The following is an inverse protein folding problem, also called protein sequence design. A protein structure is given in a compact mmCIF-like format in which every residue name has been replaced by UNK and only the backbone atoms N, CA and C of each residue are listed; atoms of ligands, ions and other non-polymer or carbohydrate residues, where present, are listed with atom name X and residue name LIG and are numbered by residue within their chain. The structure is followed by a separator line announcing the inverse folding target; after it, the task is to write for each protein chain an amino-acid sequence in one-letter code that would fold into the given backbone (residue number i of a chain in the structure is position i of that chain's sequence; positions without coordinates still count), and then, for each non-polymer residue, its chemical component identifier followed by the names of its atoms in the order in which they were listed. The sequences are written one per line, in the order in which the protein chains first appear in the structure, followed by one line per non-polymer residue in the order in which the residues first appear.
data_IF_796474220301
#
_entry.id   IF_796474220301
#
_cell.length_a   1.000
_cell.length_b   1.000
_cell.length_c   1.000
_cell.angle_alpha   90.00
_cell.angle_beta   90.00
_cell.angle_gamma   90.00
#
_symmetry.space_group_name_H-M   'P 1'
#
loop_
_entity.id
_entity.type
_entity.pdbx_description
1 polymer ?
#
# COMPACT_ATOMS: atom_id res chain seq x y z
N UNK A 1 57.04 48.76 53.49
CA UNK A 1 56.57 47.48 53.70
C UNK A 1 55.91 46.68 52.59
N UNK A 2 55.90 47.36 51.27
CA UNK A 2 55.76 46.38 50.12
C UNK A 2 57.07 45.57 49.04
N UNK A 3 57.89 45.89 49.65
CA UNK A 3 59.29 44.75 48.84
C UNK A 3 59.29 43.58 49.04
N UNK A 4 59.03 43.02 51.08
CA UNK A 4 59.02 41.45 51.71
C UNK A 4 57.87 40.64 51.01
N UNK A 5 57.02 41.49 50.98
CA UNK A 5 55.67 40.12 50.48
C UNK A 5 56.01 39.59 48.72
N UNK A 6 56.21 40.02 47.69
CA UNK A 6 56.83 39.98 46.58
C UNK A 6 58.38 39.01 46.34
N UNK A 7 59.37 38.93 47.43
CA UNK A 7 59.94 37.69 47.62
C UNK A 7 59.39 36.65 48.40
N UNK A 8 58.61 36.81 49.20
CA UNK A 8 58.06 35.43 49.97
C UNK A 8 57.45 34.91 49.24
N UNK A 9 55.94 35.85 48.35
CA UNK A 9 55.93 34.97 47.21
C UNK A 9 56.61 34.18 45.92
N UNK A 10 57.65 34.96 45.54
CA UNK A 10 59.00 34.28 44.73
C UNK A 10 59.62 32.91 45.20
N UNK A 11 59.61 32.74 46.57
CA UNK A 11 60.09 31.77 47.59
C UNK A 11 59.43 30.42 46.95
N UNK A 12 57.78 31.41 47.44
CA UNK A 12 56.86 29.99 47.69
C UNK A 12 56.94 28.74 46.33
N UNK A 13 56.62 30.05 45.34
CA UNK A 13 56.66 29.71 44.01
C UNK A 13 57.75 28.86 43.78
N UNK A 14 58.92 29.03 43.96
CA UNK A 14 60.18 28.50 43.50
C UNK A 14 59.93 26.93 44.52
N UNK A 15 59.51 26.61 45.20
CA UNK A 15 59.43 25.61 46.26
C UNK A 15 58.05 24.74 45.60
N UNK A 16 56.90 25.31 45.52
CA UNK A 16 56.11 24.34 44.58
C UNK A 16 56.65 23.94 43.47
N UNK A 17 58.07 25.04 42.52
CA UNK A 17 57.98 24.21 41.43
C UNK A 17 59.24 22.88 41.59
N UNK A 18 59.78 23.48 42.82
CA UNK A 18 60.87 22.37 43.05
C UNK A 18 60.28 21.12 43.52
N UNK A 19 59.08 21.33 44.33
CA UNK A 19 58.39 19.74 44.61
C UNK A 19 57.60 19.20 43.34
N UNK A 20 56.96 20.19 42.42
CA UNK A 20 56.75 19.82 41.00
C UNK A 20 57.84 19.34 40.46
N UNK A 21 58.56 19.78 40.04
CA UNK A 21 59.81 18.72 39.10
C UNK A 21 60.56 17.30 40.11
N UNK A 22 60.40 17.43 41.66
CA UNK A 22 60.72 16.30 41.82
C UNK A 22 59.73 15.08 41.83
N UNK A 23 58.72 15.56 41.87
CA UNK A 23 57.14 14.14 41.66
C UNK A 23 57.55 14.08 39.94
N UNK A 24 57.56 14.94 39.64
CA UNK A 24 58.05 14.90 37.83
C UNK A 24 58.98 13.81 37.68
N UNK A 25 60.39 14.09 38.36
CA UNK A 25 61.47 12.85 38.40
C UNK A 25 61.25 11.73 38.47
N UNK A 26 60.33 11.77 39.73
CA UNK A 26 60.01 10.60 40.71
C UNK A 26 59.14 9.61 39.42
N UNK A 27 58.34 10.07 39.10
CA UNK A 27 57.12 9.27 38.55
C UNK A 27 58.00 9.15 36.81
N UNK A 28 59.37 9.94 36.39
CA UNK A 28 59.46 9.48 35.58
C UNK A 28 60.54 8.00 35.42
N UNK A 29 61.15 8.36 36.84
CA UNK A 29 62.30 6.88 37.48
C UNK A 29 60.89 5.91 37.77
N UNK A 30 59.93 6.05 37.78
CA UNK A 30 58.78 4.81 38.29
C UNK A 30 58.24 3.80 36.79
N UNK A 31 58.24 4.73 35.95
CA UNK A 31 58.30 5.07 34.44
C UNK A 31 59.21 4.04 33.89
N UNK A 32 60.20 4.31 33.84
CA UNK A 32 61.80 3.67 33.33
C UNK A 32 61.90 2.37 34.04
N UNK A 33 61.68 2.18 35.28
CA UNK A 33 61.51 0.89 35.68
C UNK A 33 60.74 0.01 35.56
N UNK A 34 59.62 0.40 35.29
CA UNK A 34 58.14 -0.26 35.04
C UNK A 34 58.67 -1.10 33.35
N UNK A 35 59.06 0.23 32.64
CA UNK A 35 59.89 -0.18 30.97
C UNK A 35 61.10 -1.30 31.19
N UNK A 36 61.55 -1.06 32.41
CA UNK A 36 62.77 -1.96 31.99
C UNK A 36 62.39 -3.74 32.66
N UNK A 37 61.28 -3.35 33.41
CA UNK A 37 60.52 -4.69 33.38
C UNK A 37 60.10 -5.59 32.67
N UNK A 38 59.37 -4.97 31.84
CA UNK A 38 58.51 -5.62 30.83
C UNK A 38 59.69 -5.34 29.46
N UNK A 39 61.16 -4.52 29.07
CA UNK A 39 62.25 -5.04 28.16
C UNK A 39 62.50 -6.71 28.93
N UNK A 40 62.75 -6.87 30.14
CA UNK A 40 63.08 -8.33 30.89
C UNK A 40 62.39 -9.43 30.21
N UNK A 41 60.72 -8.92 30.72
CA UNK A 41 60.02 -10.20 29.69
C UNK A 41 59.67 -10.59 28.63
N UNK A 42 59.80 -8.98 27.50
CA UNK A 42 60.32 -9.76 26.65
C UNK A 42 61.76 -10.34 25.95
N UNK A 43 62.11 -9.76 26.29
CA UNK A 43 64.24 -11.10 26.59
C UNK A 43 63.39 -12.44 26.96
N UNK A 44 63.03 -12.58 27.56
CA UNK A 44 62.66 -13.70 28.45
C UNK A 44 61.83 -14.68 27.22
N UNK A 45 60.56 -14.29 26.42
CA UNK A 45 60.14 -14.71 25.75
C UNK A 45 60.64 -14.90 24.33
N UNK A 46 61.83 -13.69 24.07
CA UNK A 46 62.52 -14.41 23.08
C UNK A 46 63.71 -15.35 22.99
N UNK A 47 64.05 -15.61 24.40
CA UNK A 47 64.37 -16.46 24.75
C UNK A 47 64.29 -17.96 24.47
N UNK A 48 62.58 -17.76 24.97
CA UNK A 48 61.70 -19.38 24.79
C UNK A 48 61.52 -19.32 23.05
N UNK A 49 61.20 -18.20 22.35
CA UNK A 49 60.94 -18.74 20.73
C UNK A 49 62.56 -19.13 19.92
N UNK A 50 63.21 -18.55 20.69
CA UNK A 50 64.70 -19.25 20.18
C UNK A 50 65.18 -20.67 20.30
N UNK A 51 64.87 -21.12 21.86
CA UNK A 51 64.39 -22.27 22.08
C UNK A 51 63.72 -23.51 21.28
N UNK A 52 62.63 -22.70 21.26
CA UNK A 52 61.20 -23.62 20.08
C UNK A 52 61.53 -23.96 18.73
N UNK A 53 62.66 -22.78 18.23
CA UNK A 53 63.15 -23.10 16.79
C UNK A 53 64.58 -23.81 17.26
N UNK A 54 65.15 -24.03 17.78
CA UNK A 54 65.70 -24.60 18.31
C UNK A 54 65.22 -26.28 18.22
N UNK A 55 64.48 -26.63 19.32
CA UNK A 55 63.35 -27.63 19.25
C UNK A 55 63.32 -28.00 17.21
N UNK A 56 62.49 -27.45 17.16
CA UNK A 56 62.04 -27.30 15.81
C UNK A 56 62.98 -27.75 14.57
N UNK A 57 64.01 -27.09 14.89
CA UNK A 57 65.59 -27.10 13.78
C UNK A 57 65.64 -28.78 13.98
N UNK A 58 66.11 -29.01 15.62
CA UNK A 58 66.41 -30.78 15.67
C UNK A 58 65.44 -31.12 15.72
N UNK A 59 64.18 -31.52 15.89
CA UNK A 59 62.83 -32.35 14.97
C UNK A 59 63.07 -32.59 13.55
N UNK A 60 63.42 -31.29 12.92
CA UNK A 60 63.38 -31.63 11.34
C UNK A 60 65.39 -31.51 10.86
N UNK A 61 65.99 -32.50 11.80
CA UNK A 61 66.95 -32.74 11.36
C UNK A 61 67.23 -34.43 11.20
N UNK A 62 66.17 -35.07 11.31
CA UNK A 62 65.42 -36.71 10.57
C UNK A 62 65.72 -36.83 9.55
N UNK A 63 65.87 -35.64 8.78
CA UNK A 63 65.77 -35.80 7.10
C UNK A 63 67.44 -36.32 6.59
N UNK A 64 68.04 -37.20 7.42
CA UNK A 64 69.36 -37.28 7.12
C UNK A 64 69.49 -38.61 7.25
N UNK A 65 68.56 -39.66 7.00
CA UNK A 65 68.83 -41.31 6.86
C UNK A 65 68.11 -41.82 5.53
N UNK A 66 68.94 -41.05 4.68
CA UNK A 66 68.52 -41.88 3.59
C UNK A 66 68.93 -43.23 3.13
N UNK A 67 68.78 -44.08 4.12
CA UNK A 67 68.91 -45.72 3.17
C UNK A 67 67.65 -46.50 4.38
N UNK A 68 66.36 -46.77 3.22
CA UNK A 68 65.59 -47.44 3.46
C UNK A 68 64.56 -47.56 2.24
N UNK A 69 65.16 -48.40 0.89
CA UNK A 69 64.25 -48.07 0.01
C UNK A 69 62.78 -48.69 0.20
N UNK A 70 61.84 -48.45 -0.28
CA UNK A 70 60.95 -49.12 -1.14
C UNK A 70 58.83 -48.62 -0.63
N UNK A 71 59.04 -47.99 0.62
CA UNK A 71 57.71 -48.34 1.15
C UNK A 71 57.55 -46.38 1.28
N UNK A 72 58.01 -45.32 1.43
CA UNK A 72 58.09 -43.67 1.18
C UNK A 72 57.83 -43.39 -0.12
N UNK A 73 58.62 -44.13 -1.23
CA UNK A 73 58.20 -43.70 -2.83
C UNK A 73 56.88 -43.90 -3.34
N UNK A 74 56.24 -44.85 -2.55
CA UNK A 74 54.64 -45.51 -2.72
C UNK A 74 53.63 -44.31 -2.03
N UNK A 75 54.02 -44.39 -0.75
CA UNK A 75 53.28 -43.34 0.32
C UNK A 75 53.41 -41.64 -0.42
N UNK A 76 54.39 -41.21 -0.70
CA UNK A 76 54.91 -40.31 -1.21
C UNK A 76 53.78 -39.72 -2.25
N UNK A 77 54.00 -40.75 -3.57
CA UNK A 77 52.85 -40.71 -4.85
C UNK A 77 51.11 -40.88 -4.68
N UNK A 78 51.41 -41.75 -3.36
CA UNK A 78 49.66 -41.43 -3.30
C UNK A 78 49.45 -40.34 -2.55
N UNK A 79 50.06 -39.85 -1.34
CA UNK A 79 49.70 -38.03 -1.26
C UNK A 79 49.73 -37.24 -2.13
N UNK A 80 50.57 -37.29 -3.18
CA UNK A 80 50.69 -36.31 -4.18
C UNK A 80 49.46 -36.45 -5.15
N UNK A 81 49.10 -37.84 -5.09
CA UNK A 81 47.52 -37.58 -5.79
C UNK A 81 46.48 -37.65 -5.11
N UNK A 82 46.61 -37.97 -3.63
CA UNK A 82 45.24 -37.24 -2.76
C UNK A 82 45.83 -35.33 -3.10
N UNK A 83 46.46 -34.55 -3.16
CA UNK A 83 46.96 -33.68 -2.67
C UNK A 83 46.62 -32.52 -4.34
N UNK A 84 46.82 -33.87 -5.74
CA UNK A 84 46.25 -33.23 -6.69
C UNK A 84 44.51 -33.17 -6.74
N UNK A 85 43.85 -34.62 -6.55
CA UNK A 85 42.42 -34.88 -6.16
C UNK A 85 41.49 -33.77 -5.19
N UNK A 86 42.88 -33.42 -4.14
CA UNK A 86 41.94 -32.33 -3.12
C UNK A 86 42.20 -30.52 -4.31
N UNK A 87 43.26 -30.26 -4.47
CA UNK A 87 43.31 -29.17 -5.41
C UNK A 87 42.30 -29.05 -6.63
N UNK A 88 41.91 -29.87 -7.29
CA UNK A 88 40.85 -30.41 -8.37
C UNK A 88 39.52 -29.79 -7.54
N UNK A 89 39.27 -30.72 -6.71
CA UNK A 89 37.72 -30.62 -5.48
C UNK A 89 38.20 -28.96 -5.40
N UNK A 90 39.02 -28.60 -4.88
CA UNK A 90 39.40 -27.29 -4.23
C UNK A 90 38.80 -26.23 -5.12
N UNK A 91 39.04 -26.38 -6.42
CA UNK A 91 39.10 -25.41 -8.15
C UNK A 91 37.22 -25.69 -8.26
N UNK A 92 36.70 -26.87 -8.59
CA UNK A 92 35.42 -27.24 -8.52
C UNK A 92 34.69 -26.18 -7.30
N UNK A 93 35.22 -26.51 -6.53
CA UNK A 93 33.93 -26.00 -5.08
C UNK A 93 34.01 -24.46 -5.38
N UNK A 94 35.50 -23.79 -5.73
CA UNK A 94 35.55 -22.47 -5.87
C UNK A 94 34.73 -21.85 -7.20
N UNK A 95 34.88 -22.86 -8.27
CA UNK A 95 33.42 -22.30 -9.48
C UNK A 95 32.00 -22.48 -9.28
N UNK A 96 31.88 -23.19 -8.37
CA UNK A 96 30.52 -23.65 -7.73
C UNK A 96 29.96 -22.55 -6.62
N UNK A 97 31.17 -21.78 -5.64
CA UNK A 97 30.70 -21.06 -5.32
C UNK A 97 30.40 -19.44 -5.95
N UNK A 98 31.76 -19.30 -6.96
CA UNK A 98 31.32 -18.37 -8.19
C UNK A 98 30.12 -18.55 -8.51
N UNK A 99 29.27 -19.72 -9.17
CA UNK A 99 28.19 -19.79 -9.45
C UNK A 99 27.10 -19.54 -8.74
N UNK A 100 26.97 -19.94 -7.50
CA UNK A 100 25.97 -19.60 -6.69
C UNK A 100 26.06 -17.89 -6.34
N UNK A 101 27.20 -17.36 -6.23
CA UNK A 101 27.18 -16.13 -6.21
C UNK A 101 26.41 -15.07 -6.88
N UNK A 102 26.99 -15.52 -8.30
CA UNK A 102 26.49 -15.24 -9.61
C UNK A 102 24.53 -15.04 -9.80
N UNK A 103 24.14 -16.57 -9.11
CA UNK A 103 22.76 -16.66 -9.12
C UNK A 103 22.01 -15.77 -7.56
N UNK A 104 22.63 -15.88 -6.62
CA UNK A 104 22.06 -14.85 -5.83
C UNK A 104 22.43 -13.38 -6.02
N UNK A 105 23.17 -12.96 -6.73
CA UNK A 105 23.21 -11.39 -7.08
C UNK A 105 21.79 -11.30 -8.01
N UNK A 106 21.43 -11.98 -9.01
CA UNK A 106 20.32 -12.17 -9.91
C UNK A 106 19.28 -12.38 -9.12
N UNK A 107 19.04 -12.91 -7.93
CA UNK A 107 18.02 -13.17 -7.32
C UNK A 107 17.67 -11.83 -6.24
N UNK A 108 18.40 -11.19 -5.61
CA UNK A 108 18.59 -9.76 -5.17
C UNK A 108 18.38 -8.87 -6.34
N UNK A 109 18.84 -8.70 -7.45
CA UNK A 109 17.61 -8.15 -8.57
C UNK A 109 16.66 -8.38 -8.34
N UNK A 110 16.15 -9.37 -8.82
CA UNK A 110 15.09 -9.75 -9.06
C UNK A 110 13.85 -9.59 -7.93
N UNK A 111 14.32 -9.89 -6.63
CA UNK A 111 13.58 -9.25 -5.30
C UNK A 111 13.54 -7.71 -5.30
N UNK A 112 14.52 -6.74 -5.37
CA UNK A 112 14.48 -5.86 -5.97
C UNK A 112 13.42 -5.27 -6.61
N UNK A 113 13.44 -5.94 -7.64
CA UNK A 113 12.46 -5.61 -8.81
C UNK A 113 10.70 -5.29 -8.43
N UNK A 114 10.61 -6.84 -7.44
CA UNK A 114 9.42 -7.12 -6.76
C UNK A 114 8.78 -6.29 -5.50
N UNK A 115 9.68 -5.67 -5.28
CA UNK A 115 9.69 -4.76 -4.24
C UNK A 115 9.18 -3.86 -4.66
N UNK A 116 9.51 -3.31 -6.05
CA UNK A 116 9.35 -1.87 -6.75
C UNK A 116 7.84 -2.23 -7.27
N UNK A 117 7.27 -3.32 -7.91
CA UNK A 117 6.33 -3.74 -8.24
C UNK A 117 5.17 -3.72 -7.31
N UNK A 118 5.44 -4.61 -5.67
CA UNK A 118 4.87 -4.41 -4.73
C UNK A 118 4.31 -3.11 -4.31
N UNK A 119 5.00 -2.13 -4.17
CA UNK A 119 4.93 -0.40 -3.43
C UNK A 119 4.06 -0.05 -4.97
N UNK A 120 4.56 -0.09 -6.20
CA UNK A 120 3.49 0.71 -7.13
C UNK A 120 1.82 -0.14 -6.86
N UNK A 121 2.12 -1.52 -6.40
CA UNK A 121 0.29 -1.96 -6.53
C UNK A 121 -0.13 -1.21 -5.25
N UNK A 122 1.12 -0.89 -4.03
CA UNK A 122 0.17 -0.57 -2.83
C UNK A 122 -0.03 0.82 -3.33
N UNK A 123 0.85 1.83 -3.80
CA UNK A 123 0.22 3.29 -4.06
C UNK A 123 -1.03 3.61 -4.89
N UNK A 124 -1.13 2.07 -5.74
CA UNK A 124 -2.52 1.68 -6.26
C UNK A 124 -3.53 1.39 -5.65
N UNK A 125 -3.46 0.97 -5.01
CA UNK A 125 -4.48 0.88 -3.80
C UNK A 125 -5.05 1.28 -2.94
N UNK A 126 -3.76 2.74 -2.28
CA UNK A 126 -3.90 3.76 -1.62
C UNK A 126 -4.78 4.75 -1.97
N UNK A 127 -4.36 4.97 -3.53
CA UNK A 127 -4.91 6.20 -4.75
C UNK A 127 -6.57 5.41 -4.93
N UNK A 128 -6.72 4.19 -4.89
CA UNK A 128 -8.14 3.39 -5.22
C UNK A 128 -8.90 2.92 -3.83
N UNK A 129 -9.74 4.12 -3.71
CA UNK A 129 -11.19 3.99 -2.76
C UNK A 129 -11.67 2.58 -3.13
N UNK A 130 -11.62 1.42 -2.98
CA UNK A 130 -12.31 0.13 -3.40
C UNK A 130 -13.38 0.11 -2.28
N UNK A 131 -13.50 0.60 -1.13
CA UNK A 131 -14.74 0.32 -0.04
C UNK A 131 -15.40 1.57 -0.46
N UNK A 132 -16.64 1.33 -1.19
CA UNK A 132 -17.82 2.51 -0.88
C UNK A 132 -17.97 2.61 0.30
N UNK A 133 -17.82 2.04 1.64
CA UNK A 133 -18.29 2.66 3.09
C UNK A 133 -17.01 2.36 4.19
N UNK A 134 -17.22 3.00 5.15
CA UNK A 134 -16.66 3.36 6.47
C UNK A 134 -16.98 2.25 7.41
N UNK A 135 -16.63 2.00 8.28
CA UNK A 135 -17.18 1.59 9.49
C UNK A 135 -16.69 2.60 10.47
N UNK A 136 -17.55 3.34 11.32
CA UNK A 136 -17.82 3.72 11.85
C UNK A 136 -17.92 3.71 13.29
N UNK A 137 -18.90 2.54 13.58
CA UNK A 137 -18.94 2.38 14.86
C UNK A 137 -19.07 0.52 14.68
N UNK A 138 -18.08 -0.07 16.15
CA UNK A 138 -18.16 -1.24 15.71
C UNK A 138 -17.74 -1.64 17.42
N UNK A 139 -19.01 -2.36 18.24
CA UNK A 139 -19.36 -2.54 19.68
C UNK A 139 -20.19 -4.24 19.72
N UNK A 140 -20.03 -4.38 20.81
CA UNK A 140 -20.34 -5.79 21.40
C UNK A 140 -21.99 -5.90 20.71
N UNK A 141 -22.79 -4.89 20.80
CA UNK A 141 -24.20 -5.02 20.50
C UNK A 141 -24.52 -4.22 19.03
N UNK A 142 -24.09 -3.33 18.80
CA UNK A 142 -23.98 -2.56 17.44
C UNK A 142 -22.63 -2.69 16.53
N UNK A 143 -22.75 -2.48 15.00
CA UNK A 143 -21.93 -1.63 14.18
C UNK A 143 -22.61 -0.84 13.35
N UNK A 144 -21.80 0.18 12.77
CA UNK A 144 -22.21 0.97 11.83
C UNK A 144 -21.48 1.14 10.76
N UNK A 145 -21.90 1.14 10.12
CA UNK A 145 -21.21 1.47 8.20
C UNK A 145 -21.59 2.58 7.68
N UNK A 146 -21.05 3.57 7.35
CA UNK A 146 -21.64 4.72 6.81
C UNK A 146 -21.08 4.67 4.86
N UNK A 147 -21.57 5.15 4.28
CA UNK A 147 -21.63 4.70 2.83
C UNK A 147 -21.65 6.62 2.23
N UNK A 148 -21.33 6.66 0.86
CA UNK A 148 -21.32 8.29 0.29
C UNK A 148 -21.23 9.05 1.44
N UNK A 149 -19.87 9.46 1.58
CA UNK A 149 -19.66 10.37 2.34
C UNK A 149 -20.17 10.76 3.47
N UNK A 150 -20.98 9.92 4.12
CA UNK A 150 -21.91 9.88 5.13
C UNK A 150 -22.90 10.31 5.54
N UNK A 151 -23.38 10.05 3.82
CA UNK A 151 -24.99 10.80 3.49
C UNK A 151 -25.79 9.49 3.68
N UNK A 152 -25.53 8.11 3.69
CA UNK A 152 -25.96 6.97 4.16
C UNK A 152 -25.35 6.30 5.04
N UNK A 153 -26.20 5.97 6.19
CA UNK A 153 -26.20 4.94 7.45
C UNK A 153 -26.38 3.61 7.37
N UNK A 154 -26.11 2.76 7.61
CA UNK A 154 -26.40 1.14 7.66
C UNK A 154 -25.71 0.76 9.42
N UNK A 155 -26.76 0.76 10.15
CA UNK A 155 -26.64 0.29 11.53
C UNK A 155 -27.53 -1.05 11.65
N UNK A 156 -26.29 -1.84 11.98
CA UNK A 156 -26.15 -4.04 12.84
C UNK A 156 -26.72 -3.63 13.80
N UNK A 157 -27.57 -4.36 14.72
CA UNK A 157 -27.61 -4.90 15.56
C UNK A 157 -27.31 -6.07 16.04
N UNK A 158 -26.22 -6.51 16.74
CA UNK A 158 -25.97 -8.12 17.46
C UNK A 158 -26.99 -8.31 18.07
N UNK A 159 -26.94 -10.23 18.36
CA UNK A 159 -27.95 -11.08 19.21
C UNK A 159 -26.83 -11.10 20.14
N UNK A 160 -27.21 -11.31 21.58
CA UNK A 160 -26.85 -11.58 22.58
C UNK A 160 -25.22 -11.99 22.66
N UNK A 161 -24.55 -11.85 23.03
CA UNK A 161 -23.17 -12.53 22.66
C UNK A 161 -23.40 -14.34 23.31
N UNK A 162 -22.91 -15.41 22.23
CA UNK A 162 -22.53 -16.77 22.66
C UNK A 162 -21.53 -16.56 23.73
N UNK A 163 -21.64 -17.83 24.67
CA UNK A 163 -21.01 -17.69 25.79
C UNK A 163 -19.78 -18.34 25.53
N UNK A 164 -18.21 -17.61 25.74
CA UNK A 164 -17.07 -18.15 25.38
C UNK A 164 -16.07 -17.61 24.28
N UNK A 165 -17.30 -16.72 23.26
CA UNK A 165 -17.02 -16.17 22.49
C UNK A 165 -16.31 -14.62 22.69
N UNK A 166 -14.94 -14.75 21.91
CA UNK A 166 -14.32 -13.47 21.86
C UNK A 166 -14.74 -12.49 20.91
N UNK A 167 -15.34 -11.16 21.01
CA UNK A 167 -15.88 -9.99 20.31
C UNK A 167 -15.57 -10.18 18.90
N UNK A 168 -15.94 -10.70 17.87
CA UNK A 168 -15.59 -10.82 16.37
C UNK A 168 -14.95 -11.65 16.04
N UNK A 169 -15.02 -12.87 16.50
CA UNK A 169 -13.87 -14.26 16.20
C UNK A 169 -14.86 -14.88 15.52
N UNK A 170 -16.56 -15.24 16.17
CA UNK A 170 -17.73 -15.80 15.22
C UNK A 170 -18.06 -15.50 14.49
N UNK A 171 -17.95 -16.07 13.35
CA UNK A 171 -19.04 -15.89 12.18
C UNK A 171 -20.23 -16.01 12.05
N UNK A 172 -21.08 -16.91 13.53
CA UNK A 172 -22.18 -17.35 13.10
C UNK A 172 -23.17 -16.53 13.94
N UNK A 173 -22.32 -15.52 14.80
CA UNK A 173 -23.36 -14.45 15.35
C UNK A 173 -24.23 -13.94 14.31
N UNK A 174 -25.51 -13.71 14.87
CA UNK A 174 -26.76 -13.75 14.63
C UNK A 174 -27.16 -11.59 14.30
N UNK A 175 -27.24 -11.20 13.06
CA UNK A 175 -27.88 -10.22 13.18
C UNK A 175 -29.22 -10.04 13.72
N UNK A 176 -29.95 -9.17 14.53
CA UNK A 176 -31.45 -8.88 14.86
C UNK A 176 -31.95 -8.03 14.54
N UNK A 177 -30.74 -6.54 14.12
CA UNK A 177 -31.93 -5.71 13.19
C UNK A 177 -30.70 -5.31 12.42
N UNK A 178 -31.17 -5.19 11.44
CA UNK A 178 -30.64 -4.37 9.86
C UNK A 178 -31.36 -2.87 9.23
N UNK A 179 -30.58 -1.56 9.98
CA UNK A 179 -31.29 -0.19 9.39
C UNK A 179 -30.68 0.49 8.29
N UNK A 180 -31.35 0.85 7.37
CA UNK A 180 -30.29 2.22 6.56
C UNK A 180 -31.46 3.43 6.73
N UNK A 181 -30.42 4.46 6.87
CA UNK A 181 -30.67 5.60 7.41
C UNK A 181 -30.06 6.40 6.64
N UNK A 182 -31.00 7.94 5.81
CA UNK A 182 -30.42 9.08 5.12
C UNK A 182 -30.04 9.81 6.04
N UNK A 183 -29.12 10.75 6.14
CA UNK A 183 -28.26 11.92 6.72
C UNK A 183 -28.32 12.90 5.85
N UNK A 184 -28.54 12.60 4.61
CA UNK A 184 -28.10 13.77 3.44
C UNK A 184 -29.44 14.94 3.87
N UNK A 185 -29.20 16.21 3.95
CA UNK A 185 -30.34 17.04 4.04
C UNK A 185 -30.73 17.37 2.66
N UNK A 186 -32.23 17.32 2.63
CA UNK A 186 -32.66 17.29 1.29
C UNK A 186 -33.40 18.93 1.16
N UNK A 187 -33.15 19.60 1.83
CA UNK A 187 -33.27 21.24 1.57
C UNK A 187 -32.01 22.13 1.06
N UNK A 188 -30.68 21.19 1.22
CA UNK A 188 -29.62 21.97 0.90
C UNK A 188 -28.66 21.27 -0.31
N UNK A 189 -28.95 20.31 -0.39
CA UNK A 189 -28.49 18.85 -1.39
C UNK A 189 -28.65 19.25 -2.56
N UNK A 190 -27.65 19.18 -3.56
CA UNK A 190 -27.88 19.36 -4.66
C UNK A 190 -28.85 17.97 -5.67
N UNK A 191 -29.71 18.66 -6.51
CA UNK A 191 -30.37 17.51 -6.92
C UNK A 191 -29.77 16.49 -7.45
N UNK A 192 -28.72 16.74 -7.82
CA UNK A 192 -27.97 15.32 -8.23
C UNK A 192 -27.98 14.08 -7.23
N UNK A 193 -27.16 14.52 -6.17
CA UNK A 193 -27.12 14.07 -4.97
C UNK A 193 -28.59 13.41 -4.21
N UNK A 194 -29.57 14.29 -4.55
CA UNK A 194 -31.14 13.82 -3.95
C UNK A 194 -31.49 12.77 -4.44
N UNK A 195 -31.36 12.75 -6.22
CA UNK A 195 -31.73 11.26 -7.12
C UNK A 195 -30.47 10.15 -6.90
N UNK A 196 -29.79 10.26 -6.25
CA UNK A 196 -28.62 9.48 -6.36
C UNK A 196 -29.15 8.68 -4.91
N UNK A 197 -28.90 9.43 -3.77
CA UNK A 197 -29.90 8.56 -2.76
C UNK A 197 -31.31 8.40 -2.66
N UNK A 198 -32.26 8.71 -3.50
CA UNK A 198 -33.26 8.34 -3.48
C UNK A 198 -33.55 6.81 -4.58
N UNK A 199 -32.35 6.82 -5.30
CA UNK A 199 -32.10 5.64 -6.04
C UNK A 199 -31.31 4.41 -4.71
N UNK A 200 -30.23 4.85 -4.65
CA UNK A 200 -29.79 3.61 -3.41
C UNK A 200 -30.94 3.10 -2.40
N UNK A 201 -31.76 4.29 -1.88
CA UNK A 201 -33.30 3.46 -0.94
C UNK A 201 -34.04 3.15 -1.97
N UNK A 202 -34.61 3.67 -2.85
CA UNK A 202 -35.41 2.60 -3.61
C UNK A 202 -35.02 0.84 -4.07
N UNK A 203 -33.64 0.87 -3.97
CA UNK A 203 -33.13 -0.45 -4.18
C UNK A 203 -33.02 -1.05 -2.80
N UNK A 204 -32.51 -0.33 -1.94
CA UNK A 204 -32.51 -1.10 -0.44
C UNK A 204 -33.82 -1.53 -0.30
N UNK A 205 -34.69 -0.76 -0.70
CA UNK A 205 -36.44 -0.96 -0.10
C UNK A 205 -36.96 -2.13 -1.31
N UNK A 206 -36.74 -2.30 -2.35
CA UNK A 206 -36.61 -3.13 -3.34
C UNK A 206 -36.29 -4.78 -2.62
N UNK A 207 -35.46 -4.41 -2.46
CA UNK A 207 -34.61 -6.13 -1.45
C UNK A 207 -35.80 -6.58 -0.45
N UNK A 208 -36.51 -5.65 0.10
CA UNK A 208 -37.57 -6.59 0.95
C UNK A 208 -36.81 -6.85 2.39
N UNK A 209 -36.97 -7.46 2.94
CA UNK A 209 -36.26 -7.81 4.29
C UNK A 209 -35.25 -8.10 4.43
N UNK A 210 -34.05 -7.24 4.45
CA UNK A 210 -32.67 -7.53 4.59
C UNK A 210 -32.24 -8.30 6.42
N UNK A 211 -33.07 -8.23 7.36
CA UNK A 211 -32.42 -9.19 7.84
C UNK A 211 -32.45 -10.92 7.48
N UNK A 212 -33.82 -11.16 6.73
CA UNK A 212 -34.12 -12.53 6.13
C UNK A 212 -32.86 -12.97 5.17
N UNK A 213 -32.40 -11.89 4.48
CA UNK A 213 -30.71 -12.10 3.48
C UNK A 213 -30.03 -12.08 4.57
N UNK A 214 -29.54 -11.27 5.47
CA UNK A 214 -28.41 -11.31 6.24
C UNK A 214 -28.52 -11.65 7.53
N UNK A 215 -29.12 -12.82 7.88
CA UNK A 215 -29.22 -13.87 9.67
C UNK A 215 -28.06 -13.57 10.10
N UNK A 216 -26.99 -13.58 9.83
CA UNK A 216 -25.72 -14.15 10.46
C UNK A 216 -24.69 -13.16 10.10
N UNK A 217 -23.34 -12.84 10.35
CA UNK A 217 -22.02 -11.75 10.31
C UNK A 217 -21.47 -12.82 9.09
N UNK A 218 -21.49 -13.71 8.79
CA UNK A 218 -20.71 -14.21 6.89
C UNK A 218 -21.36 -13.52 6.24
N UNK A 219 -22.77 -13.51 6.13
CA UNK A 219 -23.56 -13.03 5.10
C UNK A 219 -23.42 -11.40 4.96
N UNK A 220 -22.76 -10.83 6.23
CA UNK A 220 -22.82 -9.39 5.98
C UNK A 220 -21.81 -8.41 4.74
N UNK A 221 -20.33 -9.40 4.31
CA UNK A 221 -19.48 -9.06 3.17
C UNK A 221 -20.44 -9.07 1.75
N UNK A 222 -21.19 -9.81 1.69
CA UNK A 222 -22.21 -9.88 0.72
C UNK A 222 -23.07 -8.38 0.60
N UNK A 223 -23.71 -8.68 1.40
CA UNK A 223 -24.84 -7.23 2.02
C UNK A 223 -23.99 -5.85 1.69
N UNK A 224 -22.53 -6.09 2.40
CA UNK A 224 -22.29 -4.62 2.13
C UNK A 224 -21.70 -4.51 1.07
N UNK A 225 -21.08 -5.59 -0.33
CA UNK A 225 -21.21 -5.77 -1.52
C UNK A 225 -22.08 -5.40 -2.21
N UNK A 226 -23.16 -5.95 -2.45
CA UNK A 226 -24.34 -5.77 -3.32
C UNK A 226 -25.02 -4.29 -3.16
N UNK A 227 -24.79 -3.58 -1.94
CA UNK A 227 -25.16 -2.11 -1.45
C UNK A 227 -24.13 -1.22 -1.83
N UNK A 228 -22.74 -1.55 -2.44
CA UNK A 228 -21.82 -0.44 -2.42
C UNK A 228 -21.82 -0.74 -3.64
N UNK A 229 -21.86 -2.06 -4.46
CA UNK A 229 -22.18 -1.95 -6.28
C UNK A 229 -23.51 -0.98 -6.86
N UNK A 230 -24.47 -0.58 -6.12
CA UNK A 230 -25.23 0.53 -6.00
C UNK A 230 -24.79 1.35 -6.21
N UNK A 231 -24.23 1.98 -4.68
CA UNK A 231 -23.98 2.84 -4.44
C UNK A 231 -23.12 3.55 -5.42
N UNK A 232 -21.82 2.90 -5.69
CA UNK A 232 -20.81 3.25 -6.79
C UNK A 232 -21.42 3.55 -7.94
N UNK A 233 -22.55 2.70 -8.73
CA UNK A 233 -22.92 3.41 -9.93
C UNK A 233 -24.48 4.37 -10.03
N UNK A 234 -24.73 4.75 -8.44
CA UNK A 234 -25.12 5.65 -8.49
C UNK A 234 -24.51 7.06 -8.49
N UNK A 235 -23.31 7.05 -7.52
CA UNK A 235 -22.71 7.76 -7.40
C UNK A 235 -21.94 8.49 -9.24
N UNK A 236 -21.77 7.63 -9.69
CA UNK A 236 -21.13 7.97 -11.16
C UNK A 236 -22.40 8.69 -11.86
N UNK A 237 -23.56 7.78 -11.83
CA UNK A 237 -24.66 8.99 -12.25
C UNK A 237 -25.10 9.68 -11.61
N UNK A 238 -24.86 10.10 -10.47
CA UNK A 238 -24.54 11.95 -9.86
C UNK A 238 -23.72 12.21 -10.45
N UNK A 239 -22.48 12.35 -10.96
CA UNK A 239 -21.58 12.70 -11.73
C UNK A 239 -21.54 12.63 -12.93
N UNK A 240 -22.42 12.14 -13.70
CA UNK A 240 -22.81 12.55 -15.30
C UNK A 240 -23.59 13.50 -15.17
N UNK A 241 -24.86 13.61 -14.16
CA UNK A 241 -25.93 15.00 -13.94
C UNK A 241 -25.02 15.84 -13.74
N UNK A 242 -24.37 16.16 -12.95
CA UNK A 242 -23.31 17.35 -12.58
C UNK A 242 -22.51 18.11 -13.87
N UNK A 243 -22.14 16.67 -14.53
CA UNK A 243 -20.98 17.19 -15.88
C UNK A 243 -22.18 17.68 -16.89
N UNK A 244 -23.35 16.64 -16.53
CA UNK A 244 -24.58 17.23 -17.93
C UNK A 244 -24.90 18.85 -17.66
N UNK A 245 -25.60 19.28 -16.38
CA UNK A 245 -25.57 20.33 -16.11
C UNK A 245 -24.61 21.18 -16.10
N UNK A 246 -22.87 21.31 -15.99
CA UNK A 246 -22.17 21.68 -16.46
C UNK A 246 -21.35 22.19 -17.97
N UNK A 247 -21.48 21.22 -18.56
CA UNK A 247 -21.31 20.95 -20.05
C UNK A 247 -22.41 20.80 -21.01
N UNK A 248 -23.33 20.29 -20.90
CA UNK A 248 -24.41 20.07 -21.31
C UNK A 248 -24.57 21.22 -23.01
N UNK A 249 -24.39 22.35 -22.65
CA UNK A 249 -24.73 23.60 -23.95
C UNK A 249 -23.77 22.81 -25.05
N UNK A 250 -22.74 21.87 -24.15
CA UNK A 250 -21.94 21.59 -26.33
C UNK A 250 -22.51 20.07 -26.68
N UNK A 251 -23.60 20.32 -26.03
CA UNK A 251 -24.28 18.84 -26.67
C UNK A 251 -25.67 19.74 -27.19
N UNK A 252 -26.23 21.03 -27.14
CA UNK A 252 -27.22 21.41 -27.47
C UNK A 252 -28.50 21.42 -26.27
N UNK A 253 -27.96 20.80 -25.22
CA UNK A 253 -28.86 20.71 -23.96
C UNK A 253 -29.07 22.02 -23.58
N UNK A 254 -30.32 22.46 -23.24
CA UNK A 254 -30.31 24.04 -22.70
C UNK A 254 -30.37 23.66 -21.35
N UNK A 255 -31.26 22.87 -20.63
CA UNK A 255 -31.38 22.48 -19.27
C UNK A 255 -31.49 20.96 -18.66
N UNK A 256 -31.02 20.68 -17.76
CA UNK A 256 -31.55 19.37 -16.86
C UNK A 256 -32.29 19.90 -15.74
N UNK A 257 -33.04 19.06 -15.93
CA UNK A 257 -34.12 19.08 -14.31
C UNK A 257 -34.46 17.64 -13.87
N UNK A 258 -34.95 17.65 -12.67
CA UNK A 258 -34.44 16.69 -11.71
C UNK A 258 -36.12 16.10 -11.07
N UNK A 259 -37.02 15.37 -11.23
CA UNK A 259 -38.01 15.06 -10.67
C UNK A 259 -38.39 14.01 -10.02
N UNK A 260 -38.09 13.79 -9.05
CA UNK A 260 -37.93 12.44 -8.50
C UNK A 260 -37.14 11.57 -8.46
N UNK A 261 -37.93 10.51 -9.39
CA UNK A 261 -36.37 9.70 -10.27
C UNK A 261 -36.74 9.64 -11.46
N UNK A 262 -36.96 11.05 -12.10
CA UNK A 262 -37.09 11.67 -13.63
C UNK A 262 -36.08 12.24 -13.87
N UNK A 263 -35.58 11.93 -15.27
CA UNK A 263 -34.55 13.21 -15.64
C UNK A 263 -34.88 13.90 -16.73
N UNK A 264 -35.49 15.47 -16.93
CA UNK A 264 -35.68 15.74 -17.70
C UNK A 264 -34.65 16.58 -18.87
N UNK A 265 -34.50 16.60 -19.89
CA UNK A 265 -32.76 16.87 -20.79
C UNK A 265 -33.75 17.83 -21.53
N UNK A 266 -33.85 19.26 -21.59
CA UNK A 266 -34.32 20.06 -22.35
C UNK A 266 -33.06 20.18 -23.73
N UNK A 267 -33.58 19.54 -24.91
CA UNK A 267 -32.80 19.70 -26.39
C UNK A 267 -33.28 21.06 -27.17
N UNK A 268 -32.12 21.81 -27.37
CA UNK A 268 -32.32 23.02 -28.44
C UNK A 268 -31.49 23.10 -29.46
N UNK A 269 -31.71 23.22 -30.61
CA UNK A 269 -30.95 23.20 -32.00
C UNK A 269 -31.38 24.62 -33.02
N UNK A 270 -31.00 25.45 -33.05
CA UNK A 270 -31.56 26.28 -34.26
C UNK A 270 -31.20 25.75 -35.59
N UNK A 271 -29.95 25.26 -35.61
CA UNK A 271 -29.42 24.15 -36.98
C UNK A 271 -30.24 23.22 -37.52
N UNK A 272 -30.97 22.80 -36.41
CA UNK A 272 -31.68 21.36 -37.05
C UNK A 272 -33.13 21.91 -36.78
N UNK A 273 -33.36 23.09 -36.48
CA UNK A 273 -34.46 23.38 -36.19
C UNK A 273 -35.65 22.85 -35.50
N UNK A 274 -34.97 22.30 -34.35
CA UNK A 274 -35.52 21.42 -33.31
C UNK A 274 -35.42 21.77 -31.54
N UNK A 275 -36.83 21.56 -31.00
CA UNK A 275 -37.04 21.94 -30.09
C UNK A 275 -37.66 20.72 -29.00
N UNK A 276 -37.60 19.80 -28.19
CA UNK A 276 -37.77 18.71 -27.54
C UNK A 276 -37.46 18.09 -26.46
N UNK A 277 -37.91 18.15 -25.27
CA UNK A 277 -37.39 17.88 -24.01
C UNK A 277 -38.06 16.13 -23.92
N UNK A 278 -36.67 15.78 -23.15
CA UNK A 278 -36.74 13.56 -23.38
C UNK A 278 -36.66 13.72 -21.93
N UNK A 279 -37.59 12.89 -21.46
CA UNK A 279 -37.76 12.56 -19.89
C UNK A 279 -37.02 10.82 -19.79
N UNK A 280 -36.21 10.75 -18.87
CA UNK A 280 -35.83 9.47 -18.64
C UNK A 280 -36.56 9.26 -17.03
N UNK A 281 -37.23 7.81 -17.30
CA UNK A 281 -37.40 7.23 -15.75
C UNK A 281 -36.14 6.59 -15.19
N UNK A 282 -35.20 6.73 -14.19
CA UNK A 282 -34.04 6.09 -13.52
C UNK A 282 -34.81 5.34 -12.30
N UNK A 283 -33.87 4.46 -12.15
CA UNK A 283 -33.77 3.12 -11.02
C UNK A 283 -32.80 2.83 -10.58
N UNK A 284 -32.72 1.77 -9.77
CA UNK A 284 -31.76 1.02 -9.02
C UNK A 284 -31.05 0.35 -10.20
N UNK A 285 -31.14 -0.09 -11.21
CA UNK A 285 -30.71 -1.30 -12.04
C UNK A 285 -29.61 0.05 -12.97
N UNK A 286 -29.70 0.93 -13.44
CA UNK A 286 -28.96 2.07 -13.70
C UNK A 286 -27.45 1.65 -13.57
N UNK A 287 -26.68 1.29 -15.00
CA UNK A 287 -27.01 1.51 -15.77
C UNK A 287 -27.05 0.45 -16.80
N UNK A 288 -27.35 -0.87 -16.33
CA UNK A 288 -27.72 -2.14 -16.89
C UNK A 288 -28.77 -2.25 -17.79
N UNK A 289 -29.93 -1.35 -17.57
CA UNK A 289 -31.03 -1.94 -18.02
C UNK A 289 -31.45 -0.41 -18.99
N UNK A 290 -32.24 -0.88 -20.51
CA UNK A 290 -32.31 0.06 -21.11
C UNK A 290 -33.09 1.36 -20.39
N UNK A 291 -32.97 2.89 -20.30
CA UNK A 291 -34.48 3.75 -20.02
C UNK A 291 -35.07 3.77 -20.38
N UNK A 292 -36.73 3.67 -19.87
CA UNK A 292 -37.62 4.17 -20.16
C UNK A 292 -37.62 5.48 -20.31
N UNK A 293 -38.53 5.84 -21.26
CA UNK A 293 -38.09 7.44 -22.12
C UNK A 293 -39.37 7.74 -22.51
N UNK A 294 -39.88 9.21 -22.05
CA UNK A 294 -40.90 10.03 -23.01
C UNK A 294 -40.54 11.10 -23.68
N UNK A 295 -41.23 11.47 -24.73
CA UNK A 295 -40.04 12.62 -25.47
C UNK A 295 -42.03 14.23 -25.57
N UNK A 296 -41.70 14.59 -25.14
CA UNK A 296 -42.24 16.62 -25.62
C UNK A 296 -41.76 17.10 -26.60
N UNK A 297 -42.29 17.03 -27.55
CA UNK A 297 -41.75 17.53 -28.51
C UNK A 297 -42.25 19.45 -28.68
N UNK A 298 -41.39 20.32 -28.99
CA UNK A 298 -42.09 21.65 -28.94
C UNK A 298 -41.99 22.32 -30.33
N UNK A 299 -40.54 22.09 -31.01
CA UNK A 299 -40.41 22.82 -32.40
C UNK A 299 -39.46 21.52 -32.98
N UNK A 300 -40.35 20.70 -35.06
CA UNK A 300 -39.43 20.38 -35.33
C UNK A 300 -40.19 18.90 -35.62
N UNK A 301 -39.52 18.36 -36.31
CA UNK A 301 -39.94 16.76 -36.49
C UNK A 301 -39.83 15.64 -35.55
N UNK A 302 -38.61 15.93 -34.47
CA UNK A 302 -37.72 15.12 -33.64
C UNK A 302 -39.08 14.54 -32.74
N UNK A 303 -39.25 13.02 -32.84
CA UNK A 303 -40.58 12.23 -32.37
C UNK A 303 -39.80 11.11 -31.46
N UNK A 304 -40.71 10.51 -30.75
CA UNK A 304 -40.76 9.26 -29.48
C UNK A 304 -39.90 8.17 -30.68
N UNK A 305 -40.26 8.35 -31.95
CA UNK A 305 -39.39 7.26 -33.30
C UNK A 305 -38.23 7.17 -33.03
N UNK A 306 -37.41 8.78 -33.52
CA UNK A 306 -36.57 9.47 -33.94
C UNK A 306 -35.57 8.98 -32.68
N UNK A 307 -35.93 9.24 -31.60
CA UNK A 307 -35.14 9.33 -29.87
C UNK A 307 -34.77 7.74 -29.88
N UNK A 308 -36.46 6.68 -30.07
CA UNK A 308 -36.26 5.37 -30.26
C UNK A 308 -35.05 4.55 -30.66
N UNK A 309 -34.83 5.06 -32.01
CA UNK A 309 -33.77 4.37 -32.73
C UNK A 309 -32.29 4.77 -32.70
N UNK A 310 -31.78 5.73 -32.16
CA UNK A 310 -30.75 6.61 -31.42
C UNK A 310 -30.17 5.81 -30.10
N UNK A 311 -31.31 5.27 -29.17
CA UNK A 311 -31.13 4.86 -28.00
C UNK A 311 -31.07 3.60 -27.93
N UNK A 312 -31.34 2.68 -28.37
CA UNK A 312 -31.54 1.80 -29.12
C UNK A 312 -29.69 1.24 -29.55
N UNK A 313 -29.04 2.16 -30.25
CA UNK A 313 -27.88 1.73 -30.35
C UNK A 313 -26.75 2.24 -29.49
N UNK A 314 -27.18 2.93 -28.43
CA UNK A 314 -26.23 3.00 -27.10
C UNK A 314 -26.28 1.91 -26.45
N UNK A 315 -25.18 1.19 -26.13
CA UNK A 315 -24.84 -0.11 -25.23
C UNK A 315 -24.99 0.57 -23.36
N UNK A 316 -25.63 -0.15 -23.14
CA UNK A 316 -25.65 -0.08 -21.42
C UNK A 316 -24.27 -0.46 -20.82
N UNK A 317 -24.26 0.18 -20.02
CA UNK A 317 -22.88 0.41 -19.23
C UNK A 317 -22.46 1.17 -18.51
N UNK A 318 -21.33 1.67 -18.28
CA UNK A 318 -20.40 2.97 -17.92
C UNK A 318 -20.73 4.36 -18.82
N UNK A 319 -21.16 5.54 -18.25
CA UNK A 319 -21.45 6.79 -18.24
C UNK A 319 -22.74 6.83 -19.82
N UNK A 320 -23.62 5.83 -19.10
CA UNK A 320 -24.82 5.69 -20.45
C UNK A 320 -25.59 6.85 -20.76
N UNK A 321 -25.41 7.81 -19.29
CA UNK A 321 -26.49 8.72 -19.49
C UNK A 321 -25.71 9.63 -20.56
N UNK A 322 -24.17 10.14 -20.25
CA UNK A 322 -23.55 10.83 -20.67
C UNK A 322 -23.47 10.63 -22.45
N UNK A 323 -23.54 8.97 -22.51
CA UNK A 323 -23.41 8.84 -24.08
C UNK A 323 -24.43 8.66 -25.13
N UNK A 324 -25.72 8.33 -24.22
CA UNK A 324 -26.81 8.84 -24.86
C UNK A 324 -26.86 10.43 -25.28
N UNK A 325 -26.22 11.43 -24.37
CA UNK A 325 -26.75 12.79 -24.91
C UNK A 325 -25.77 13.07 -25.76
N UNK A 326 -24.60 12.28 -25.51
CA UNK A 326 -23.87 12.69 -26.98
C UNK A 326 -24.25 12.09 -28.47
N UNK A 327 -25.01 11.09 -28.18
CA UNK A 327 -25.36 10.22 -29.22
C UNK A 327 -26.99 10.66 -29.80
N UNK A 328 -28.03 11.77 -28.99
CA UNK A 328 -28.73 12.41 -29.62
C UNK A 328 -28.29 14.04 -30.23
N UNK A 329 -27.35 14.15 -29.57
CA UNK A 329 -26.65 15.51 -30.45
C UNK A 329 -25.96 15.01 -31.38
N UNK A 330 -25.08 14.37 -32.12
CA UNK A 330 -24.20 13.33 -32.94
C UNK A 330 -25.70 13.23 -34.00
N UNK A 331 -26.39 12.75 -33.79
CA UNK A 331 -27.25 11.83 -34.76
C UNK A 331 -28.35 13.07 -35.03
N UNK A 332 -28.77 13.69 -34.13
CA UNK A 332 -30.18 14.44 -34.79
C UNK A 332 -29.85 16.19 -34.42
N UNK A 333 -28.99 16.86 -33.79
CA UNK A 333 -28.89 18.02 -33.72
C UNK A 333 -27.72 18.61 -34.15
N UNK A 334 -26.58 17.72 -34.69
CA UNK A 334 -25.29 17.85 -35.58
C UNK A 334 -25.50 18.28 -37.43
N UNK A 335 -26.89 16.76 -37.49
CA UNK A 335 -26.68 16.87 -38.99
C UNK A 335 -27.93 18.12 -39.97
N UNK A 336 -27.74 18.86 -40.67
CA UNK A 336 -28.30 19.28 -41.58
C UNK A 336 -29.29 18.15 -42.23
N UNK A 337 -30.73 17.85 -42.16
CA UNK A 337 -30.85 16.95 -42.95
C UNK A 337 -31.98 17.86 -44.16
#
# INVERSE_FOLDING_TARGET
MKSCFTKESKILAHNEKEILYSKLLQSAKEQEEKLQLRLKEVDGLLKEAESCLVALEADCNWEELETGGSVEMVKGRSLEEELENIKAEEEQLKRTLSDLEAENEQMLIWIDQLKEEEKSYQELLERCDFTEWEMTEWSEQRAVFSFLYDSVELTLGFGPPIEGDKFGEDPSRKIVSLNFESLLDEEKAPPSSRLVQRLIFQFIESQGCWQEKCPTMHHLPQALHDVSSVVSRCKVLGEEIEFLERWGGKYNLLKTDIDGTKVKLLFSSVTAHAKFEVTLSLSASYPAAPLPFTVQRQIGNIGEKEISAVLSEVPVGYHYLRRTVSSIHQNLLQSPR
#
